data_IF_092625072638
#
_entry.id   IF_092625072638
#
_cell.length_a   1.000
_cell.length_b   1.000
_cell.length_c   1.000
_cell.angle_alpha   90.00
_cell.angle_beta   90.00
_cell.angle_gamma   90.00
#
_symmetry.space_group_name_H-M   'P 1'
#
loop_
_entity.id
_entity.type
_entity.pdbx_description
1 polymer ?
#
# COMPACT_ATOMS: atom_id res chain seq x y z
N UNK A 1 26.38 4.36 -24.50
CA UNK A 1 27.61 4.60 -24.01
C UNK A 1 26.99 5.33 -22.38
N UNK A 2 27.06 4.56 -21.64
CA UNK A 2 26.77 5.56 -20.43
C UNK A 2 27.64 5.47 -19.30
N UNK A 3 27.16 6.77 -19.32
CA UNK A 3 29.07 7.67 -18.34
C UNK A 3 28.71 7.00 -17.30
N UNK A 4 30.05 6.55 -16.85
CA UNK A 4 30.22 6.06 -15.45
C UNK A 4 30.74 7.12 -14.39
N UNK A 5 29.48 7.87 -13.61
CA UNK A 5 30.04 8.94 -12.60
C UNK A 5 30.69 7.76 -11.55
N UNK A 6 32.08 7.79 -11.51
CA UNK A 6 33.06 6.99 -10.54
C UNK A 6 32.54 8.12 -8.97
N UNK A 7 32.44 7.14 -8.00
CA UNK A 7 32.49 7.26 -6.09
C UNK A 7 32.77 8.55 -5.93
N UNK A 8 34.18 8.60 -6.73
CA UNK A 8 35.45 9.41 -6.04
C UNK A 8 34.56 10.97 -6.54
N UNK A 9 33.69 11.05 -7.51
CA UNK A 9 32.98 12.91 -7.74
C UNK A 9 32.48 12.93 -6.73
N UNK A 10 31.58 11.89 -5.78
CA UNK A 10 30.66 12.77 -5.28
C UNK A 10 31.48 12.43 -4.04
N UNK A 11 32.60 11.93 -3.35
CA UNK A 11 33.53 12.42 -2.37
C UNK A 11 33.98 13.52 -2.68
N UNK A 12 34.71 13.91 -4.02
CA UNK A 12 34.75 14.70 -3.98
C UNK A 12 34.07 16.26 -3.51
N UNK A 13 32.85 16.03 -4.51
CA UNK A 13 32.10 17.09 -3.96
C UNK A 13 31.69 16.77 -2.33
N UNK A 14 31.67 16.35 -1.84
CA UNK A 14 31.34 16.05 -0.90
C UNK A 14 32.55 16.51 0.45
N UNK A 15 33.35 16.34 -0.35
CA UNK A 15 34.63 17.24 0.91
C UNK A 15 34.41 18.80 0.14
N UNK A 16 34.36 19.35 -0.92
CA UNK A 16 34.22 20.80 -1.30
C UNK A 16 32.88 21.43 0.05
N UNK A 17 31.88 20.81 -0.42
CA UNK A 17 30.59 21.06 0.49
C UNK A 17 30.66 21.23 2.64
N UNK A 18 31.50 20.18 2.47
CA UNK A 18 32.34 20.27 4.09
C UNK A 18 33.02 21.40 4.63
N UNK A 19 33.74 21.55 3.55
CA UNK A 19 35.06 22.58 4.01
C UNK A 19 34.58 24.27 3.92
N UNK A 20 33.32 24.07 3.04
CA UNK A 20 32.57 25.81 2.33
C UNK A 20 31.78 25.83 3.74
N UNK A 21 31.46 25.17 4.89
CA UNK A 21 30.29 25.29 5.75
C UNK A 21 30.98 25.81 7.00
N UNK A 22 32.20 26.03 6.97
CA UNK A 22 32.81 25.85 8.21
C UNK A 22 32.58 27.91 8.44
N UNK A 23 32.55 28.81 7.34
CA UNK A 23 32.64 30.19 7.36
C UNK A 23 31.36 30.90 7.07
N UNK A 24 29.77 30.66 7.76
CA UNK A 24 29.03 31.54 7.59
C UNK A 24 28.44 31.36 8.64
N UNK A 25 28.31 30.80 9.76
CA UNK A 25 28.09 31.54 11.48
C UNK A 25 27.91 32.45 11.97
N UNK A 26 28.21 33.33 11.40
CA UNK A 26 27.92 34.84 12.37
C UNK A 26 26.91 35.68 11.39
N UNK A 27 25.55 35.55 11.72
CA UNK A 27 24.59 36.50 12.49
C UNK A 27 23.17 36.66 12.81
N UNK A 28 22.96 36.36 14.05
CA UNK A 28 21.89 37.07 14.61
C UNK A 28 20.39 36.44 14.19
N UNK A 29 19.81 35.36 14.90
CA UNK A 29 18.80 35.55 15.47
C UNK A 29 18.81 34.09 16.25
N UNK A 30 18.94 34.07 17.98
CA UNK A 30 19.14 32.54 18.64
C UNK A 30 17.51 32.52 18.61
N UNK A 31 17.24 31.18 17.76
CA UNK A 31 15.94 30.54 17.87
C UNK A 31 16.31 29.76 19.27
N UNK A 32 15.68 30.22 20.10
CA UNK A 32 16.11 29.58 21.47
C UNK A 32 15.70 28.16 21.24
N UNK A 33 16.63 27.46 21.47
CA UNK A 33 16.01 25.50 21.83
C UNK A 33 15.37 25.58 22.69
N UNK A 34 14.03 25.18 22.77
CA UNK A 34 13.11 24.74 23.74
C UNK A 34 13.16 23.54 24.27
N UNK A 35 13.79 22.91 25.53
CA UNK A 35 13.34 21.76 25.89
C UNK A 35 11.79 21.24 26.06
N UNK A 36 11.56 19.72 26.42
CA UNK A 36 10.44 19.26 26.97
C UNK A 36 9.47 20.30 27.85
N UNK A 37 8.38 20.09 27.10
CA UNK A 37 7.20 21.79 27.79
C UNK A 37 5.72 20.42 28.45
N UNK A 38 5.72 20.83 29.09
CA UNK A 38 4.48 20.14 30.28
C UNK A 38 3.32 21.28 29.76
N UNK A 39 2.64 21.15 29.47
CA UNK A 39 1.37 22.13 29.33
C UNK A 39 0.55 22.29 30.92
N UNK A 40 0.37 23.70 30.81
CA UNK A 40 -1.16 24.16 30.60
C UNK A 40 -1.08 25.17 29.67
N UNK A 41 -0.22 26.21 30.09
CA UNK A 41 -0.03 27.97 29.48
C UNK A 41 0.67 27.61 27.78
N UNK A 42 2.01 26.23 27.54
CA UNK A 42 2.14 26.25 26.16
C UNK A 42 1.85 24.95 25.76
N UNK A 43 2.50 24.91 24.82
CA UNK A 43 2.11 23.98 23.72
C UNK A 43 2.63 22.55 24.90
N UNK A 44 2.02 21.45 25.08
CA UNK A 44 2.57 20.40 25.49
C UNK A 44 3.15 19.35 24.22
N UNK A 45 5.03 19.05 24.67
CA UNK A 45 5.17 18.26 23.97
C UNK A 45 4.67 16.67 23.69
N UNK A 46 4.32 16.20 24.97
CA UNK A 46 3.59 15.06 24.63
C UNK A 46 2.08 14.66 24.24
N UNK A 47 1.97 15.97 24.16
CA UNK A 47 0.62 15.98 23.48
C UNK A 47 0.51 16.01 22.08
N UNK A 48 1.49 16.65 21.80
CA UNK A 48 2.10 16.99 20.59
C UNK A 48 2.12 15.59 19.20
N UNK A 49 3.51 14.80 20.19
CA UNK A 49 4.00 13.26 19.84
C UNK A 49 2.92 12.71 19.75
N UNK A 50 1.72 12.24 20.84
CA UNK A 50 1.08 11.95 21.01
C UNK A 50 -0.16 11.91 19.81
N UNK A 51 -0.76 13.22 19.21
CA UNK A 51 -1.45 13.39 18.40
C UNK A 51 -0.92 13.02 17.20
N UNK A 52 0.54 13.23 16.82
CA UNK A 52 0.82 12.98 15.63
C UNK A 52 1.47 11.29 15.42
N UNK A 53 1.46 10.51 16.12
CA UNK A 53 1.72 9.45 16.21
C UNK A 53 0.70 8.28 16.25
N UNK A 54 -0.75 8.86 17.24
CA UNK A 54 -1.95 8.59 16.98
C UNK A 54 -2.36 9.04 15.57
N UNK A 55 -2.06 9.77 14.75
CA UNK A 55 -2.98 10.49 13.28
C UNK A 55 -1.65 9.69 12.45
N UNK A 56 -0.87 8.94 12.72
CA UNK A 56 0.24 8.23 11.67
C UNK A 56 -0.30 6.89 12.26
N UNK A 57 -0.65 6.32 13.22
CA UNK A 57 -1.19 5.29 13.23
C UNK A 57 -2.53 5.19 12.45
N UNK A 58 -3.14 5.92 13.06
CA UNK A 58 -4.66 6.18 12.40
C UNK A 58 -4.73 5.91 10.81
N UNK A 59 -4.00 6.75 10.67
CA UNK A 59 -3.95 6.66 8.78
C UNK A 59 -3.57 5.57 8.28
N UNK A 60 -2.35 5.33 8.69
CA UNK A 60 -1.66 3.92 8.08
C UNK A 60 -2.87 3.10 8.49
N UNK A 61 -3.08 2.61 9.63
CA UNK A 61 -3.77 1.09 9.98
C UNK A 61 -5.37 1.46 9.40
N UNK A 62 -5.92 2.19 8.73
CA UNK A 62 -7.14 2.39 8.01
C UNK A 62 -6.82 2.07 6.65
N UNK A 63 -5.98 2.76 5.88
CA UNK A 63 -5.75 2.13 4.73
C UNK A 63 -5.29 0.66 4.38
N UNK A 64 -5.06 -0.27 5.24
CA UNK A 64 -4.76 -2.05 4.83
C UNK A 64 -5.54 -2.18 4.48
N UNK A 65 -5.68 -2.50 2.93
CA UNK A 65 -7.06 -3.59 2.72
C UNK A 65 -6.18 -5.07 2.35
N UNK A 66 -5.62 -5.88 3.11
CA UNK A 66 -5.14 -6.75 3.10
C UNK A 66 -6.21 -8.05 2.58
N UNK A 67 -5.22 -8.65 1.62
CA UNK A 67 -5.53 -9.75 0.78
C UNK A 67 -6.37 -10.91 1.72
N UNK A 68 -7.79 -11.70 1.22
CA UNK A 68 -7.93 -12.74 1.82
C UNK A 68 -7.44 -13.33 3.26
N UNK A 69 -7.37 -14.14 4.42
CA UNK A 69 -6.59 -15.34 4.88
C UNK A 69 -6.91 -16.48 4.26
N UNK A 70 -6.03 -17.82 4.25
CA UNK A 70 -6.28 -18.94 4.02
C UNK A 70 -7.16 -19.34 4.90
N UNK A 71 -7.97 -20.49 4.77
CA UNK A 71 -8.65 -21.09 6.03
C UNK A 71 -8.17 -21.63 7.02
N UNK A 72 -7.36 -22.09 6.69
CA UNK A 72 -6.61 -22.93 8.13
C UNK A 72 -5.77 -21.32 9.00
N UNK A 73 -6.26 -20.21 8.57
CA UNK A 73 -5.26 -19.23 8.86
C UNK A 73 -5.61 -19.09 10.48
N UNK A 74 -4.56 -19.45 11.51
CA UNK A 74 -5.12 -18.78 13.01
C UNK A 74 -5.35 -17.10 13.28
N UNK A 75 -5.55 -16.12 14.32
CA UNK A 75 -6.33 -15.27 14.31
C UNK A 75 -5.15 -14.64 14.63
N UNK A 76 -4.10 -15.51 15.01
CA UNK A 76 -2.14 -14.85 15.31
C UNK A 76 -1.68 -14.54 14.36
N UNK A 77 -1.79 -15.57 13.24
CA UNK A 77 -1.02 -15.34 11.97
C UNK A 77 -1.75 -13.80 11.20
N UNK A 78 -3.12 -13.67 10.88
CA UNK A 78 -3.87 -12.62 10.84
C UNK A 78 -3.56 -11.09 11.65
N UNK A 79 -2.99 -10.94 12.66
CA UNK A 79 -2.52 -10.40 13.40
C UNK A 79 -1.25 -9.80 12.96
N UNK A 80 -0.22 -10.67 13.18
CA UNK A 80 0.99 -10.68 12.94
C UNK A 80 1.12 -9.75 11.15
N UNK A 81 0.37 -10.90 10.41
CA UNK A 81 0.24 -9.88 8.78
C UNK A 81 -0.11 -8.62 9.05
N UNK A 82 -0.90 -8.54 9.72
CA UNK A 82 -1.28 -6.89 9.57
C UNK A 82 -0.33 -6.07 10.44
N UNK A 83 -0.12 -6.43 11.08
CA UNK A 83 1.39 -5.50 12.55
C UNK A 83 2.36 -5.37 11.23
N UNK A 84 2.75 -6.44 10.66
CA UNK A 84 4.07 -6.81 9.64
C UNK A 84 3.33 -5.39 8.33
N UNK A 85 2.40 -5.31 7.56
CA UNK A 85 1.73 -5.16 6.71
C UNK A 85 1.51 -3.54 7.06
N UNK A 86 1.22 -3.02 8.07
CA UNK A 86 1.70 -1.62 9.05
C UNK A 86 2.59 -1.55 9.04
N UNK A 87 3.76 -2.12 9.71
CA UNK A 87 5.17 -1.63 9.71
C UNK A 87 5.80 -1.46 8.36
N UNK A 88 5.27 -2.03 7.11
CA UNK A 88 5.83 -1.87 5.71
C UNK A 88 5.14 -0.62 5.34
N UNK A 89 3.78 -0.20 5.67
CA UNK A 89 3.21 1.22 5.51
C UNK A 89 3.59 2.33 5.93
N UNK A 90 4.77 2.33 6.93
CA UNK A 90 4.81 3.28 8.16
C UNK A 90 5.71 3.17 6.99
N UNK A 91 7.44 2.26 6.81
CA UNK A 91 8.42 2.43 6.07
C UNK A 91 8.29 2.78 4.54
N UNK A 92 7.86 2.20 4.03
CA UNK A 92 7.05 2.68 2.60
C UNK A 92 5.70 2.98 1.83
N UNK A 93 5.23 3.58 2.27
CA UNK A 93 3.59 3.98 1.94
C UNK A 93 3.70 3.99 0.66
N UNK A 94 4.76 4.49 -0.33
CA UNK A 94 4.71 4.35 -1.92
C UNK A 94 4.34 3.23 -2.14
N UNK A 95 4.76 1.87 -1.81
CA UNK A 95 4.34 0.51 -2.08
C UNK A 95 2.95 0.11 -1.98
N UNK A 96 2.53 0.72 -0.66
CA UNK A 96 1.08 0.36 -0.97
C UNK A 96 0.07 1.35 -1.58
N UNK A 97 0.67 2.62 -1.74
CA UNK A 97 0.16 3.21 -2.56
C UNK A 97 0.14 2.66 -4.58
N UNK A 98 1.38 2.49 -4.76
CA UNK A 98 1.52 2.29 -6.11
C UNK A 98 0.44 0.63 -6.06
N UNK A 99 0.78 0.02 -5.20
CA UNK A 99 0.10 -1.52 -5.02
C UNK A 99 -1.35 -1.08 -5.13
N UNK A 100 -2.18 -0.30 -4.46
CA UNK A 100 -3.33 -0.03 -4.50
C UNK A 100 -4.05 0.43 -5.70
N UNK A 101 -3.11 1.61 -6.42
CA UNK A 101 -3.51 1.83 -8.02
C UNK A 101 -3.07 0.59 -9.06
N UNK A 102 -2.67 -0.06 -8.80
CA UNK A 102 -2.16 -1.51 -9.86
C UNK A 102 -3.46 -2.22 -9.77
N UNK A 103 -3.71 -2.46 -8.28
CA UNK A 103 -5.40 -3.38 -7.75
C UNK A 103 -6.57 -2.40 -8.67
N UNK A 104 -6.59 -1.41 -8.50
CA UNK A 104 -7.76 -0.72 -9.35
C UNK A 104 -7.73 -0.42 -10.33
N UNK A 105 -6.69 -0.77 -11.26
CA UNK A 105 -6.82 -0.14 -12.65
C UNK A 105 -7.11 -2.04 -12.76
N UNK A 106 -6.40 -2.76 -12.63
CA UNK A 106 -7.18 -3.89 -12.87
C UNK A 106 -8.13 -4.42 -12.59
N UNK A 107 -8.89 -4.02 -11.56
CA UNK A 107 -10.03 -4.37 -11.37
C UNK A 107 -10.96 -3.07 -12.26
N UNK A 108 -10.83 -2.45 -12.77
CA UNK A 108 -11.29 -1.48 -13.85
C UNK A 108 -11.32 -2.38 -14.93
N UNK A 109 -10.02 -2.93 -15.72
CA UNK A 109 -9.61 -3.53 -16.96
C UNK A 109 -10.90 -4.82 -16.88
N UNK A 110 -10.90 -5.31 -15.77
CA UNK A 110 -11.74 -6.62 -15.50
C UNK A 110 -12.98 -6.35 -15.70
N UNK A 111 -13.69 -5.43 -15.24
CA UNK A 111 -15.24 -4.82 -15.40
C UNK A 111 -15.38 -4.59 -16.94
N UNK A 112 -14.35 -3.81 -17.33
CA UNK A 112 -14.28 -3.57 -18.98
C UNK A 112 -14.58 -4.50 -20.18
N UNK A 113 -14.13 -5.66 -19.82
CA UNK A 113 -14.28 -6.97 -20.21
C UNK A 113 -15.45 -7.77 -19.94
N UNK A 114 -15.83 -7.65 -18.76
CA UNK A 114 -17.06 -8.76 -18.11
C UNK A 114 -18.38 -8.46 -19.21
N UNK A 115 -18.44 -8.96 -19.79
CA UNK A 115 -19.50 -9.30 -20.67
C UNK A 115 -20.41 -10.34 -20.26
N UNK A 116 -20.60 -10.24 -18.47
CA UNK A 116 -21.63 -11.36 -17.85
C UNK A 116 -22.68 -11.45 -17.71
N UNK A 117 -23.79 -12.58 -17.75
CA UNK A 117 -24.79 -12.27 -17.30
C UNK A 117 -25.87 -11.90 -16.19
N UNK A 118 -24.65 -11.54 -15.15
CA UNK A 118 -24.45 -11.34 -14.10
C UNK A 118 -23.93 -9.77 -13.52
N UNK A 119 -24.77 -9.01 -12.59
CA UNK A 119 -24.05 -8.26 -12.54
C UNK A 119 -22.69 -8.05 -11.56
N UNK A 120 -21.87 -8.12 -12.68
CA UNK A 120 -20.22 -7.84 -11.96
C UNK A 120 -19.95 -6.19 -11.66
N UNK A 121 -19.11 -6.24 -10.35
CA UNK A 121 -18.58 -4.89 -9.87
C UNK A 121 -17.40 -5.07 -9.44
N UNK A 122 -16.96 -3.79 -9.09
CA UNK A 122 -15.76 -3.54 -8.86
C UNK A 122 -15.14 -4.33 -7.85
N UNK A 123 -16.27 -4.85 -6.60
CA UNK A 123 -16.13 -4.90 -5.36
C UNK A 123 -15.66 -6.39 -5.82
N UNK A 124 -16.92 -7.32 -6.88
CA UNK A 124 -16.44 -8.67 -7.09
C UNK A 124 -15.05 -8.77 -7.48
N UNK A 125 -14.59 -7.87 -8.37
CA UNK A 125 -13.37 -8.00 -9.19
C UNK A 125 -12.44 -7.61 -8.01
N UNK A 126 -12.30 -6.59 -6.91
CA UNK A 126 -11.41 -6.48 -5.85
C UNK A 126 -11.38 -8.06 -5.23
N UNK A 127 -12.46 -8.22 -4.61
CA UNK A 127 -12.58 -9.50 -4.09
C UNK A 127 -12.18 -10.82 -4.63
N UNK A 128 -12.39 -11.21 -5.68
CA UNK A 128 -11.49 -12.01 -6.25
C UNK A 128 -9.97 -11.86 -6.63
N UNK A 129 -9.21 -10.78 -7.21
CA UNK A 129 -8.00 -10.39 -7.30
C UNK A 129 -7.06 -10.36 -5.72
N UNK A 130 -8.35 -10.18 -4.47
CA UNK A 130 -8.03 -10.47 -3.12
C UNK A 130 -7.89 -11.97 -2.82
N UNK A 131 -8.43 -13.52 -3.75
CA UNK A 131 -8.54 -14.82 -3.24
C UNK A 131 -9.23 -15.23 -2.70
N UNK A 132 -10.95 -14.06 -2.75
CA UNK A 132 -12.01 -14.24 -2.10
C UNK A 132 -12.54 -15.45 -2.76
N UNK A 133 -12.25 -16.55 -3.86
CA UNK A 133 -12.98 -16.76 -4.37
C UNK A 133 -12.00 -18.22 -4.32
N UNK A 134 -12.59 -19.56 -4.01
CA UNK A 134 -11.18 -20.62 -3.79
C UNK A 134 -12.49 -21.87 -4.63
N UNK A 135 -11.97 -22.26 -5.27
CA UNK A 135 -11.89 -23.62 -6.15
C UNK A 135 -11.52 -25.14 -5.39
N UNK A 136 -12.76 -25.96 -5.19
CA UNK A 136 -11.83 -26.99 -4.31
C UNK A 136 -11.70 -28.46 -5.71
N UNK A 137 -10.58 -29.08 -4.65
CA UNK A 137 -9.83 -29.69 -6.35
C UNK A 137 -10.25 -31.07 -5.09
N UNK A 138 -10.17 -32.26 -5.76
CA UNK A 138 -9.72 -33.63 -4.50
C UNK A 138 -8.20 -34.06 -5.46
N UNK A 139 -7.33 -34.02 -3.91
CA UNK A 139 -6.42 -34.27 -4.61
C UNK A 139 -5.88 -36.09 -3.77
N UNK A 140 -5.43 -36.98 -3.95
CA UNK A 140 -4.80 -38.37 -3.31
C UNK A 140 -4.80 -38.21 -1.64
N UNK A 141 -4.24 -36.89 -1.15
CA UNK A 141 -4.56 -36.71 0.12
C UNK A 141 -5.51 -36.06 0.53
N UNK A 142 -6.64 -35.84 -0.15
CA UNK A 142 -7.58 -34.95 0.48
C UNK A 142 -8.50 -33.66 -0.40
N UNK A 143 -8.86 -33.24 0.26
CA UNK A 143 -9.67 -31.89 -0.42
C UNK A 143 -8.56 -30.70 -0.37
N UNK A 144 -8.16 -29.90 -1.04
CA UNK A 144 -6.90 -28.98 -1.66
C UNK A 144 -7.84 -28.02 -2.17
N UNK A 145 -7.87 -26.21 -2.16
CA UNK A 145 -8.35 -25.57 -2.47
C UNK A 145 -7.19 -24.58 -3.44
N UNK A 146 -7.78 -24.52 -4.42
CA UNK A 146 -6.91 -23.39 -5.32
C UNK A 146 -7.69 -22.26 -5.17
N UNK A 147 -7.35 -21.00 -5.39
CA UNK A 147 -7.47 -19.34 -5.81
C UNK A 147 -7.94 -19.60 -6.93
N UNK A 148 -9.52 -18.48 -7.12
CA UNK A 148 -10.25 -18.16 -8.26
C UNK A 148 -9.75 -17.23 -8.67
N UNK A 149 -8.55 -16.81 -9.48
CA UNK A 149 -7.90 -15.99 -9.60
C UNK A 149 -9.09 -14.89 -10.17
N UNK A 150 -9.30 -13.25 -10.30
CA UNK A 150 -10.10 -12.74 -11.58
C UNK A 150 -9.88 -12.73 -12.48
N UNK A 151 -8.18 -12.97 -13.14
CA UNK A 151 -8.18 -13.39 -14.44
C UNK A 151 -8.75 -14.28 -15.32
N UNK A 152 -9.17 -15.45 -14.40
CA UNK A 152 -9.70 -16.55 -14.49
C UNK A 152 -11.80 -16.51 -14.86
N UNK A 153 -11.66 -15.05 -14.83
CA UNK A 153 -13.08 -14.73 -14.78
C UNK A 153 -13.04 -13.57 -15.78
N UNK A 154 -12.74 -13.09 -16.62
CA UNK A 154 -12.38 -12.52 -18.27
C UNK A 154 -12.52 -13.32 -19.32
N UNK A 155 -13.20 -12.87 -20.28
CA UNK A 155 -12.94 -13.56 -21.76
C UNK A 155 -12.40 -14.23 -22.07
N UNK A 156 -10.77 -14.01 -21.83
CA UNK A 156 -9.94 -14.67 -21.71
C UNK A 156 -9.45 -16.18 -21.10
N UNK A 157 -10.36 -15.98 -20.49
CA UNK A 157 -10.34 -17.70 -19.73
C UNK A 157 -11.73 -18.31 -20.82
N UNK A 158 -11.19 -19.67 -21.00
CA UNK A 158 -12.26 -20.15 -22.23
C UNK A 158 -12.81 -21.32 -20.92
N UNK A 159 -14.02 -21.42 -20.58
CA UNK A 159 -15.02 -22.46 -19.63
C UNK A 159 -14.97 -23.71 -20.82
N UNK A 160 -14.54 -25.03 -20.28
CA UNK A 160 -15.31 -26.34 -21.00
C UNK A 160 -16.76 -26.00 -21.00
N UNK A 161 -17.29 -26.70 -22.05
CA UNK A 161 -18.63 -27.01 -23.03
C UNK A 161 -19.26 -27.28 -21.87
N UNK A 162 -18.81 -28.58 -21.07
CA UNK A 162 -19.66 -29.35 -20.15
C UNK A 162 -19.26 -28.88 -18.23
N UNK A 163 -18.82 -27.36 -18.28
CA UNK A 163 -18.94 -27.10 -17.16
C UNK A 163 -19.42 -25.60 -17.37
N UNK A 164 -20.25 -25.32 -16.23
CA UNK A 164 -21.21 -23.86 -16.35
C UNK A 164 -19.86 -22.74 -15.87
N UNK A 165 -20.22 -21.30 -16.35
CA UNK A 165 -19.00 -20.13 -15.98
C UNK A 165 -19.40 -20.37 -14.20
N UNK A 166 -18.87 -20.17 -13.36
CA UNK A 166 -18.69 -20.34 -12.12
C UNK A 166 -19.39 -19.01 -11.08
N UNK A 167 -19.72 -17.65 -12.28
CA UNK A 167 -20.53 -16.83 -12.25
C UNK A 167 -22.12 -17.23 -12.25
N UNK A 168 -22.66 -18.12 -13.15
CA UNK A 168 -23.35 -18.43 -12.71
C UNK A 168 -24.25 -19.33 -11.37
N UNK A 169 -23.88 -19.79 -10.91
CA UNK A 169 -24.15 -20.15 -9.68
C UNK A 169 -23.72 -19.34 -8.52
N UNK A 170 -22.60 -18.48 -8.40
CA UNK A 170 -22.49 -17.74 -7.33
C UNK A 170 -23.36 -16.67 -7.18
N UNK A 171 -24.08 -16.88 -6.44
CA UNK A 171 -25.02 -15.92 -5.84
C UNK A 171 -23.94 -14.98 -4.34
N UNK A 172 -23.31 -14.37 -5.31
CA UNK A 172 -22.76 -13.48 -4.15
C UNK A 172 -22.92 -11.84 -4.08
N UNK A 173 -23.86 -11.55 -3.38
CA UNK A 173 -24.63 -9.39 -3.21
C UNK A 173 -23.20 -9.64 -2.68
N UNK A 174 -22.63 -7.98 -3.28
CA UNK A 174 -21.86 -6.91 -2.88
C UNK A 174 -22.56 -6.22 -1.48
N UNK A 175 -23.49 -7.03 -1.06
CA UNK A 175 -23.81 -6.62 0.63
C UNK A 175 -22.98 -7.94 2.05
N UNK A 176 -23.01 -8.85 1.24
CA UNK A 176 -22.57 -9.99 1.98
C UNK A 176 -21.34 -9.81 2.35
N UNK A 177 -20.62 -9.63 0.82
CA UNK A 177 -19.16 -9.16 1.02
C UNK A 177 -18.77 -7.77 1.99
N UNK A 178 -19.86 -6.67 2.26
CA UNK A 178 -19.56 -5.32 3.17
C UNK A 178 -19.94 -6.04 4.25
N UNK A 179 -20.80 -6.99 4.56
CA UNK A 179 -21.54 -6.82 6.33
C UNK A 179 -20.50 -6.30 7.25
N UNK A 180 -19.75 -6.43 7.36
CA UNK A 180 -18.81 -6.25 8.34
C UNK A 180 -18.14 -4.26 8.25
N UNK A 181 -18.83 -3.92 7.81
CA UNK A 181 -18.69 -2.02 7.36
C UNK A 181 -18.74 -1.41 8.81
N UNK A 182 -19.23 -1.67 10.07
CA UNK A 182 -19.74 -0.86 11.02
C UNK A 182 -18.49 -0.72 11.74
N UNK A 183 -17.80 -1.49 11.89
CA UNK A 183 -16.54 -0.79 12.43
C UNK A 183 -15.47 -0.11 11.32
N UNK A 184 -15.59 -0.37 10.64
CA UNK A 184 -14.54 0.20 9.14
C UNK A 184 -15.11 1.64 9.34
N UNK A 185 -16.59 1.83 9.17
CA UNK A 185 -17.09 3.62 8.58
C UNK A 185 -16.73 4.31 9.73
N UNK A 186 -17.23 3.56 10.92
CA UNK A 186 -16.43 4.58 12.33
C UNK A 186 -14.87 4.73 12.37
N UNK A 187 -14.17 3.65 12.31
CA UNK A 187 -12.88 3.77 12.35
C UNK A 187 -12.10 4.75 11.10
N UNK A 188 -12.67 4.74 10.48
CA UNK A 188 -12.34 5.57 8.84
C UNK A 188 -12.98 7.37 9.72
N UNK A 189 -14.26 7.71 10.06
CA UNK A 189 -14.61 8.31 10.28
C UNK A 189 -13.73 9.10 11.20
N UNK A 190 -13.35 8.22 11.92
CA UNK A 190 -11.81 9.20 13.64
C UNK A 190 -10.63 9.61 12.68
N UNK A 191 -10.43 8.49 11.92
CA UNK A 191 -9.11 8.58 11.13
C UNK A 191 -9.24 10.40 10.29
N UNK A 192 -10.54 10.64 9.64
CA UNK A 192 -11.07 11.50 8.84
C UNK A 192 -10.91 13.06 9.68
N UNK A 193 -11.45 12.82 10.70
CA UNK A 193 -11.55 13.77 11.52
C UNK A 193 -10.21 14.01 12.35
N UNK A 194 -9.17 13.47 12.63
CA UNK A 194 -8.11 13.38 13.27
C UNK A 194 -7.12 14.14 12.14
N UNK A 195 -7.11 13.60 10.95
CA UNK A 195 -6.05 14.73 9.42
C UNK A 195 -6.79 15.54 9.67
N UNK A 196 -8.79 16.18 9.98
CA UNK A 196 -8.85 17.18 9.35
C UNK A 196 -8.23 18.03 10.44
N UNK A 197 -8.28 17.29 11.80
CA UNK A 197 -8.06 18.58 12.64
C UNK A 197 -6.51 18.98 12.58
N UNK A 198 -5.40 18.18 12.13
CA UNK A 198 -4.12 17.94 12.02
C UNK A 198 -3.79 19.13 11.23
N UNK A 199 -4.65 18.73 9.96
CA UNK A 199 -4.31 19.81 8.92
C UNK A 199 -4.66 21.34 9.29
N UNK A 200 -6.16 20.99 9.53
CA UNK A 200 -6.35 22.72 10.30
C UNK A 200 -5.45 23.40 11.45
N UNK A 201 -5.11 22.36 12.54
CA UNK A 201 -3.93 22.69 13.56
C UNK A 201 -2.48 23.70 12.47
N UNK A 202 -2.44 22.81 11.65
CA UNK A 202 -0.87 22.91 11.15
C UNK A 202 -1.04 24.16 10.09
N UNK A 203 -2.34 24.95 9.63
CA UNK A 203 -2.31 25.66 8.90
C UNK A 203 -2.64 26.65 9.98
N UNK A 204 -3.31 26.80 10.53
CA UNK A 204 -3.84 27.77 11.69
C UNK A 204 -2.33 28.65 12.53
N UNK A 205 -1.24 27.61 12.40
CA UNK A 205 0.19 27.89 13.03
C UNK A 205 0.97 28.65 11.90
N UNK A 206 0.68 27.73 10.71
CA UNK A 206 1.37 28.88 9.50
C UNK A 206 0.91 30.32 9.63
N UNK A 207 -0.55 30.55 9.61
CA UNK A 207 -1.43 31.90 9.68
C UNK A 207 -1.05 33.00 10.87
N UNK A 208 -0.60 32.14 11.68
CA UNK A 208 -0.20 32.75 12.85
C UNK A 208 1.27 33.08 13.80
N UNK A 209 2.44 32.48 12.86
CA UNK A 209 3.67 32.68 12.78
C UNK A 209 4.17 31.92 13.74
N UNK A 210 3.41 31.08 14.15
CA UNK A 210 3.57 29.93 15.25
C UNK A 210 4.81 28.94 14.84
N UNK A 211 5.86 27.84 14.96
CA UNK A 211 6.62 27.04 15.05
C UNK A 211 5.67 25.70 14.78
N UNK A 212 6.12 25.05 13.61
CA UNK A 212 5.96 24.13 13.02
C UNK A 212 6.58 23.23 13.56
N UNK A 213 6.30 21.98 13.72
CA UNK A 213 7.52 20.59 14.17
C UNK A 213 7.80 19.80 13.04
N UNK A 214 8.34 19.24 12.81
CA UNK A 214 9.04 18.08 11.92
C UNK A 214 7.82 16.81 12.29
N UNK A 215 7.81 16.56 13.11
CA UNK A 215 6.69 15.40 12.64
C UNK A 215 5.44 15.79 12.79
N UNK A 216 4.84 16.90 12.84
CA UNK A 216 4.28 17.45 12.20
C UNK A 216 3.78 17.38 10.62
N UNK A 217 4.97 18.22 10.15
CA UNK A 217 4.75 18.17 8.82
C UNK A 217 4.97 16.24 7.92
N UNK A 218 6.04 15.69 8.67
CA UNK A 218 5.60 14.10 9.04
C UNK A 218 4.45 13.61 8.62
N UNK A 219 4.07 14.07 9.45
CA UNK A 219 2.27 13.29 9.49
C UNK A 219 1.37 14.10 8.94
N UNK A 220 1.59 14.75 8.14
CA UNK A 220 0.41 15.50 7.21
C UNK A 220 0.75 14.96 5.51
N UNK A 221 2.06 14.50 5.10
CA UNK A 221 2.31 14.01 4.21
C UNK A 221 2.26 11.99 4.04
N UNK A 222 1.97 11.77 5.46
CA UNK A 222 1.64 10.38 5.83
C UNK A 222 -0.02 10.69 5.66
N UNK A 223 -0.43 11.82 5.94
CA UNK A 223 -1.80 11.75 5.88
C UNK A 223 -2.39 11.82 4.60
N UNK A 224 -1.74 12.71 3.60
CA UNK A 224 -2.21 12.85 1.85
C UNK A 224 -2.02 11.60 1.25
N UNK A 225 -0.81 11.32 1.94
CA UNK A 225 -0.74 9.36 0.87
C UNK A 225 -1.80 8.78 1.59
N UNK A 226 -2.12 8.24 2.92
CA UNK A 226 -3.00 7.36 3.09
C UNK A 226 -4.65 8.14 2.51
N UNK A 227 -4.49 9.29 2.43
CA UNK A 227 -6.02 9.79 1.32
C UNK A 227 -5.91 9.38 -0.33
N UNK A 228 -4.68 9.39 -0.74
CA UNK A 228 -4.61 9.15 -2.17
C UNK A 228 -4.15 6.85 -2.14
N UNK A 229 -4.31 6.37 -0.99
CA UNK A 229 -4.47 5.15 -0.79
C UNK A 229 -5.64 4.90 -1.19
N UNK A 230 -6.33 5.23 -0.02
CA UNK A 230 -7.45 5.41 -0.02
C UNK A 230 -8.72 5.86 -0.84
N UNK A 231 -8.54 6.00 -1.55
CA UNK A 231 -9.22 6.98 -2.83
C UNK A 231 -8.94 5.86 -4.23
N UNK A 232 -7.87 5.08 -4.14
CA UNK A 232 -7.34 3.99 -4.69
C UNK A 232 -7.81 2.67 -4.29
N UNK A 233 -8.71 2.61 -3.11
CA UNK A 233 -8.82 1.21 -3.07
C UNK A 233 -10.25 1.65 -2.29
N UNK A 234 -11.02 2.60 -3.00
CA UNK A 234 -12.25 3.09 -2.76
C UNK A 234 -13.16 1.54 -2.52
N UNK A 235 -13.03 0.81 -3.15
CA UNK A 235 -14.10 -0.29 -3.48
C UNK A 235 -13.61 -1.60 -3.19
N UNK A 236 -12.24 -1.29 -2.73
CA UNK A 236 -12.04 -2.47 -1.78
C UNK A 236 -12.16 -2.98 -0.96
N UNK A 237 -12.48 -4.20 -0.71
CA UNK A 237 -13.22 -5.17 0.65
C UNK A 237 -12.33 -4.87 1.55
N UNK A 238 -12.47 -4.43 2.78
CA UNK A 238 -11.78 -4.65 4.17
C UNK A 238 -11.93 -5.77 5.21
N UNK A 239 -11.00 -6.49 5.52
CA UNK A 239 -10.94 -7.27 7.16
C UNK A 239 -12.37 -8.17 6.74
N UNK A 240 -12.18 -8.80 5.65
CA UNK A 240 -12.96 -10.02 4.75
C UNK A 240 -12.01 -11.08 6.23
N UNK A 241 -12.94 -11.89 6.58
CA UNK A 241 -12.98 -12.65 7.49
C UNK A 241 -12.29 -13.91 6.92
N UNK A 242 -12.95 -14.63 5.89
CA UNK A 242 -13.10 -15.95 4.48
C UNK A 242 -13.32 -15.79 3.43
N UNK A 243 -13.02 -16.24 2.63
CA UNK A 243 -12.98 -16.52 1.50
C UNK A 243 -14.28 -17.31 1.02
N UNK A 244 -15.34 -17.30 -0.28
CA UNK A 244 -16.16 -18.08 -0.70
C UNK A 244 -15.59 -19.77 -1.36
N UNK A 245 -15.92 -20.66 -0.73
CA UNK A 245 -15.68 -21.53 -1.43
C UNK A 245 -17.30 -21.97 -2.55
N UNK A 246 -16.29 -22.28 -3.99
CA UNK A 246 -17.28 -21.94 -5.15
C UNK A 246 -17.27 -24.09 -5.04
N UNK A 247 -18.68 -24.55 -4.97
CA UNK A 247 -18.99 -25.89 -5.33
C UNK A 247 -19.44 -25.95 -6.89
N UNK A 248 -18.56 -26.81 -7.35
CA UNK A 248 -18.42 -27.40 -8.90
C UNK A 248 -17.18 -27.37 -9.72
N UNK A 249 -17.19 -28.43 -10.31
CA UNK A 249 -16.27 -28.99 -11.04
C UNK A 249 -16.00 -28.13 -12.19
N UNK A 250 -15.58 -26.65 -12.23
CA UNK A 250 -14.92 -25.54 -13.13
C UNK A 250 -13.99 -25.60 -13.53
N UNK A 251 -13.64 -26.71 -14.93
CA UNK A 251 -12.63 -26.94 -15.34
C UNK A 251 -12.47 -25.47 -16.78
N UNK A 252 -11.27 -25.17 -17.13
CA UNK A 252 -11.35 -24.20 -17.97
C UNK A 252 -9.72 -23.80 -18.34
N UNK A 253 -9.32 -23.41 -19.32
CA UNK A 253 -8.22 -22.95 -19.77
C UNK A 253 -8.18 -21.71 -20.10
N UNK A 254 -6.69 -20.96 -20.60
CA UNK A 254 -6.65 -19.66 -21.04
C UNK A 254 -6.32 -19.69 -22.70
N UNK A 255 -7.25 -19.05 -22.78
CA UNK A 255 -6.51 -18.52 -24.64
C UNK A 255 -5.32 -18.46 -25.04
N UNK A 256 -5.29 -19.72 -26.49
CA UNK A 256 -3.67 -19.54 -26.55
C UNK A 256 -3.34 -18.34 -27.14
N UNK A 257 -1.57 -17.95 -26.20
CA UNK A 257 -1.17 -16.71 -26.35
C UNK A 257 -1.50 -15.55 -25.29
N UNK A 258 -2.24 -16.03 -24.48
CA UNK A 258 -2.52 -15.17 -23.23
C UNK A 258 -1.72 -15.74 -21.87
N UNK A 259 -0.55 -14.76 -21.69
CA UNK A 259 -0.14 -14.83 -20.49
C UNK A 259 0.07 -14.29 -18.91
N UNK A 260 -0.67 -14.35 -18.04
CA UNK A 260 -1.01 -14.07 -17.13
C UNK A 260 0.20 -14.17 -16.41
N UNK A 261 0.90 -12.93 -15.81
CA UNK A 261 2.06 -13.08 -14.78
C UNK A 261 1.52 -12.91 -13.34
N UNK A 262 1.78 -13.58 -12.49
CA UNK A 262 1.71 -12.89 -11.26
C UNK A 262 2.80 -12.76 -10.65
N UNK A 263 3.92 -11.72 -10.16
CA UNK A 263 4.78 -11.14 -9.39
C UNK A 263 4.60 -10.83 -8.40
N UNK A 264 5.53 -11.35 -7.39
CA UNK A 264 5.82 -11.06 -5.43
C UNK A 264 6.45 -9.91 -5.51
N UNK A 265 6.19 -8.79 -5.27
CA UNK A 265 7.59 -7.45 -5.34
C UNK A 265 8.22 -8.41 -4.49
N UNK A 266 8.58 -9.30 -3.08
CA UNK A 266 9.47 -9.10 -2.13
C UNK A 266 10.06 -10.29 -2.94
N UNK A 267 9.81 -11.25 -3.64
CA UNK A 267 10.97 -11.71 -4.38
C UNK A 267 11.17 -11.34 -5.46
N UNK A 268 10.66 -10.88 -6.17
CA UNK A 268 11.56 -9.74 -7.06
C UNK A 268 12.56 -8.63 -6.61
N UNK A 269 12.60 -8.50 -5.52
CA UNK A 269 13.35 -7.33 -4.45
C UNK A 269 14.59 -7.85 -4.33
N UNK A 270 14.01 -9.25 -3.41
CA UNK A 270 15.20 -9.91 -3.40
C UNK A 270 16.03 -11.58 -3.64
N UNK A 271 15.52 -12.03 -5.06
CA UNK A 271 15.68 -12.92 -5.70
C UNK A 271 15.10 -12.51 -7.00
N UNK A 272 15.78 -11.73 -8.07
CA UNK A 272 15.25 -11.45 -9.36
C UNK A 272 15.10 -12.33 -10.24
N UNK A 273 16.05 -13.33 -10.68
CA UNK A 273 16.50 -14.54 -10.93
C UNK A 273 15.51 -15.37 -10.96
N UNK A 274 15.23 -15.74 -9.81
CA UNK A 274 14.11 -16.73 -9.13
C UNK A 274 12.48 -16.36 -9.43
N UNK A 275 12.20 -14.77 -9.04
CA UNK A 275 10.93 -14.30 -9.81
C UNK A 275 10.52 -14.36 -11.30
N UNK A 276 11.65 -14.10 -12.22
CA UNK A 276 11.98 -13.90 -13.41
C UNK A 276 11.24 -15.40 -13.79
N UNK A 277 11.72 -16.55 -13.84
CA UNK A 277 11.48 -17.90 -13.31
C UNK A 277 9.98 -18.52 -13.10
N UNK A 278 9.27 -17.85 -11.44
CA UNK A 278 8.31 -17.91 -11.14
C UNK A 278 7.01 -17.17 -12.00
N UNK A 279 7.64 -15.67 -12.74
CA UNK A 279 6.72 -15.48 -13.90
C UNK A 279 6.49 -16.30 -14.81
N UNK A 280 7.25 -16.71 -15.03
CA UNK A 280 7.02 -18.04 -16.71
C UNK A 280 6.45 -19.49 -16.05
N UNK A 281 5.84 -19.93 -14.96
CA UNK A 281 5.94 -21.14 -14.68
C UNK A 281 4.17 -20.93 -14.52
N UNK A 282 3.66 -21.83 -15.48
CA UNK A 282 2.10 -21.74 -16.24
C UNK A 282 1.20 -22.86 -15.12
N UNK A 283 2.19 -23.26 -14.46
CA UNK A 283 1.51 -24.34 -13.31
C UNK A 283 0.84 -23.04 -12.19
N UNK A 284 -0.88 -23.04 -12.64
CA UNK A 284 -1.61 -23.23 -11.36
C UNK A 284 -1.27 -23.71 -9.92
N UNK A 285 -0.52 -23.14 -9.76
CA UNK A 285 0.33 -23.20 -8.03
C UNK A 285 -0.68 -23.17 -7.49
N UNK A 286 -1.07 -24.08 -6.90
CA UNK A 286 -2.47 -24.46 -5.82
C UNK A 286 -2.53 -23.47 -4.44
N UNK A 287 -2.85 -22.59 -4.89
CA UNK A 287 -2.31 -21.13 -4.08
C UNK A 287 -3.30 -21.04 -2.68
N UNK A 288 -3.31 -21.65 -1.86
CA UNK A 288 -4.18 -21.51 -0.76
C UNK A 288 -4.57 -20.50 -0.68
N UNK A 289 -3.73 -19.18 -1.53
CA UNK A 289 -4.10 -17.76 -0.81
C UNK A 289 -3.07 -16.92 -1.33
N UNK A 290 -3.76 -15.65 -1.75
CA UNK A 290 -3.20 -14.73 -2.25
C UNK A 290 -1.84 -13.72 -1.38
N UNK A 291 -0.53 -13.62 -1.81
CA UNK A 291 0.19 -13.22 -1.10
C UNK A 291 0.13 -11.25 -1.31
N UNK A 292 0.26 -10.97 -0.20
CA UNK A 292 -0.10 -9.28 -0.10
C UNK A 292 0.43 -8.27 -1.17
N UNK A 293 1.70 -8.71 -1.11
CA UNK A 293 2.74 -8.27 -2.06
C UNK A 293 2.93 -8.78 -3.18
N UNK A 294 1.75 -10.05 -4.06
CA UNK A 294 1.50 -10.38 -4.98
C UNK A 294 0.93 -9.00 -6.23
N UNK A 295 1.42 -8.40 -7.40
CA UNK A 295 0.69 -7.46 -8.08
C UNK A 295 0.94 -8.88 -9.05
N UNK A 296 -0.70 -8.43 -9.79
CA UNK A 296 -1.30 -9.13 -11.28
C UNK A 296 -0.55 -8.45 -12.30
N UNK A 297 -0.09 -8.96 -13.36
CA UNK A 297 0.62 -8.62 -14.56
C UNK A 297 -0.81 -9.26 -16.14
N UNK A 298 -1.39 -8.17 -16.01
CA UNK A 298 -2.74 -9.03 -17.24
C UNK A 298 -1.09 -8.64 -18.76
N UNK A 299 -0.74 -9.43 -19.02
CA UNK A 299 0.28 -9.71 -20.27
C UNK A 299 1.40 -8.61 -20.11
N UNK A 300 1.08 -6.91 -19.61
CA UNK A 300 1.70 -6.02 -19.38
C UNK A 300 2.90 -5.64 -18.37
N UNK A 301 3.95 -4.96 -17.84
CA UNK A 301 4.25 -4.87 -17.30
C UNK A 301 3.53 -3.92 -16.72
N UNK A 302 3.17 -4.07 -14.82
CA UNK A 302 2.44 -2.99 -14.05
C UNK A 302 3.38 -1.80 -13.92
N UNK A 303 2.96 -1.03 -14.14
CA UNK A 303 3.55 0.67 -14.42
C UNK A 303 3.53 0.81 -12.62
N UNK A 304 3.90 -0.55 -11.76
CA UNK A 304 4.13 -0.23 -10.10
C UNK A 304 5.54 0.31 -10.14
N UNK A 305 6.61 0.46 -10.53
CA UNK A 305 7.99 0.85 -10.54
C UNK A 305 7.66 2.64 -11.00
N UNK A 306 7.11 2.82 -11.70
CA UNK A 306 6.98 4.14 -12.05
C UNK A 306 6.35 4.46 -11.03
N UNK A 307 5.70 4.04 -10.63
CA UNK A 307 4.41 4.63 -9.50
C UNK A 307 4.88 5.05 -8.20
N UNK A 308 5.95 3.94 -8.17
CA UNK A 308 6.84 4.31 -6.59
C UNK A 308 7.58 5.21 -7.05
N UNK A 309 8.58 5.56 -7.88
CA UNK A 309 9.12 6.46 -8.07
C UNK A 309 8.73 7.75 -8.10
N UNK A 310 7.31 8.02 -8.58
CA UNK A 310 6.75 9.66 -8.56
C UNK A 310 6.18 9.49 -7.46
N UNK A 311 5.28 8.54 -6.84
CA UNK A 311 4.90 8.24 -4.85
C UNK A 311 5.96 8.75 -4.09
N UNK A 312 7.15 8.23 -4.37
CA UNK A 312 8.47 8.64 -2.88
C UNK A 312 8.86 9.53 -3.47
N UNK A 313 8.98 10.91 -4.77
CA UNK A 313 9.43 11.73 -5.26
C UNK A 313 7.90 12.82 -4.62
N UNK A 314 6.90 12.63 -4.44
CA UNK A 314 5.55 13.65 -3.86
C UNK A 314 5.95 13.59 -2.67
N UNK A 315 6.39 12.38 -2.27
CA UNK A 315 6.15 12.05 0.09
C UNK A 315 7.22 12.77 0.32
N UNK A 316 8.97 12.32 -0.07
CA UNK A 316 10.04 13.04 0.21
C UNK A 316 10.10 14.41 -0.09
N UNK A 317 9.45 15.02 -0.99
CA UNK A 317 8.92 16.46 -1.48
C UNK A 317 8.22 17.31 -0.44
N UNK A 318 6.73 16.27 0.22
CA UNK A 318 6.65 17.13 1.38
C UNK A 318 7.24 17.02 2.47
N UNK A 319 8.45 16.12 2.55
CA UNK A 319 8.92 16.25 3.99
C UNK A 319 10.16 17.77 3.78
N UNK A 320 10.55 17.95 2.45
CA UNK A 320 11.20 19.20 1.91
C UNK A 320 10.57 20.03 2.31
N UNK A 321 9.37 20.33 2.87
CA UNK A 321 8.93 21.86 3.77
C UNK A 321 9.86 22.10 5.02
N UNK A 322 10.31 21.08 5.72
CA UNK A 322 10.96 21.64 6.86
C UNK A 322 12.42 21.76 6.56
N UNK A 323 12.65 21.69 5.19
CA UNK A 323 14.37 22.01 4.94
C UNK A 323 15.17 22.85 5.45
N UNK A 324 14.67 23.89 5.90
CA UNK A 324 15.13 25.30 6.78
C UNK A 324 14.82 25.08 8.01
N UNK A 325 14.33 24.25 8.64
CA UNK A 325 13.93 24.04 9.94
C UNK A 325 15.41 23.74 10.68
N UNK A 326 15.32 24.49 12.14
CA UNK A 326 16.26 24.47 12.88
C UNK A 326 16.65 22.96 13.69
N UNK A 327 18.00 22.57 13.74
CA UNK A 327 17.90 21.39 14.46
C UNK A 327 19.03 21.34 15.63
N UNK A 328 19.06 20.20 16.52
CA UNK A 328 19.47 20.42 18.10
C UNK A 328 21.30 20.36 17.54
N UNK A 329 21.21 19.37 16.51
CA UNK A 329 22.38 19.11 15.81
C UNK A 329 23.01 18.83 14.19
N UNK A 330 23.78 18.99 13.54
CA UNK A 330 24.27 19.06 12.33
C UNK A 330 23.98 17.81 11.69
N UNK A 331 23.94 16.50 12.63
CA UNK A 331 23.41 15.08 12.40
C UNK A 331 22.19 14.99 12.17
N UNK A 332 21.30 15.76 13.08
CA UNK A 332 19.97 15.44 13.02
C UNK A 332 19.53 16.32 12.09
N UNK A 333 19.96 17.43 11.36
CA UNK A 333 19.62 18.07 10.13
C UNK A 333 20.21 17.25 8.96
N UNK A 334 21.42 16.78 9.02
CA UNK A 334 21.76 15.88 7.62
C UNK A 334 20.87 14.97 7.62
N UNK A 335 20.51 14.07 9.18
CA UNK A 335 19.62 12.56 8.97
C UNK A 335 18.79 13.23 8.21
N UNK A 336 17.50 14.22 8.67
CA UNK A 336 16.30 14.42 8.30
C UNK A 336 16.43 15.18 6.53
N UNK A 337 17.34 15.64 5.84
CA UNK A 337 17.81 16.39 4.82
C UNK A 337 17.59 14.53 3.92
N UNK A 338 18.60 13.69 4.21
CA UNK A 338 18.74 12.36 3.76
C UNK A 338 17.67 12.03 3.65
N UNK A 339 17.03 11.61 4.51
CA UNK A 339 15.43 10.87 4.33
C UNK A 339 14.02 11.76 4.05
N UNK A 340 14.55 12.83 3.42
CA UNK A 340 13.29 13.62 2.87
C UNK A 340 14.04 13.92 1.18
N UNK A 341 14.87 13.40 0.87
CA UNK A 341 15.71 13.28 -0.62
C UNK A 341 15.40 11.69 -0.91
#
# INVERSE_FOLDING_TARGET
MACRLSLSVLLLAWLITAVNAQDLADNSTTNVLVGWQTGPDTRSTLGLIWSCLGTIFACTWTVLHLNLPGLDDTTWEKTLRKVKWLAINILFPEFIFSKAVCDLRLALEELRESETEQKWTAVHSYYAQMGGLLKLHYILHGPAYSVFTACMLTPQYKWNKNSDHPLVHLVLSKDDIQDKSKADWLLKGIAVLQITWLIVSVAARHTTKLPITQLEIATVAFAIMAVAIYLASWWKPKDVSRPTVLQGGYDGYFAEGVIHRTQRLTLRLLSPTRAADESKSREESYCERVQNDVVWMGGNNPPMFVLMAISSMVFGGLHCLAWNFDFPTRVELICWRVASL
#
